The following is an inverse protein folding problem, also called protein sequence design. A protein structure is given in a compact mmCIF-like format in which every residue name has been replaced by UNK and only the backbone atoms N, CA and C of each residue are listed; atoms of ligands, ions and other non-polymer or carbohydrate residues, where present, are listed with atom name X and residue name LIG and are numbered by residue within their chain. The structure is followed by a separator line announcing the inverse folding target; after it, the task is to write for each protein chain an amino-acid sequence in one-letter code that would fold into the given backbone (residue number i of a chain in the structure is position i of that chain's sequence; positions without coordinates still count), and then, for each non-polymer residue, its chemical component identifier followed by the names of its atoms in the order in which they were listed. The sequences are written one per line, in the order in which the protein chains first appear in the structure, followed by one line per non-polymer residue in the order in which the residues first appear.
data_IF_886378615622
#
_entry.id   IF_886378615622
#
_cell.length_a   1.000
_cell.length_b   1.000
_cell.length_c   1.000
_cell.angle_alpha   90.00
_cell.angle_beta   90.00
_cell.angle_gamma   90.00
#
_symmetry.space_group_name_H-M   'P 1'
#
loop_
_entity.id
_entity.type
_entity.pdbx_description
1 polymer ?
#
# COMPACT_ATOMS: atom_id res chain seq x y z
N UNK A 1 15.56 5.29 30.09
CA UNK A 1 14.73 4.82 29.34
C UNK A 1 14.48 5.13 28.04
N UNK A 2 14.54 5.04 26.83
CA UNK A 2 14.52 5.45 25.61
C UNK A 2 12.76 5.72 25.06
N UNK A 3 11.71 4.96 26.05
CA UNK A 3 10.84 5.48 26.27
C UNK A 3 10.35 6.70 27.20
N UNK A 4 10.67 6.82 28.33
CA UNK A 4 10.32 7.90 29.14
C UNK A 4 11.09 9.10 28.66
N UNK A 5 12.37 8.94 27.51
CA UNK A 5 13.01 10.44 27.59
C UNK A 5 12.30 11.02 26.01
N UNK A 6 11.61 10.00 25.15
CA UNK A 6 10.92 10.73 24.44
C UNK A 6 9.71 11.22 25.04
N UNK A 7 9.02 11.06 25.87
CA UNK A 7 7.98 11.49 26.59
C UNK A 7 6.37 10.76 26.02
N UNK A 8 7.09 9.42 25.84
CA UNK A 8 6.16 8.62 25.61
C UNK A 8 5.15 8.47 26.88
N UNK A 9 3.83 8.60 27.09
CA UNK A 9 2.92 8.34 28.86
C UNK A 9 2.31 7.10 28.48
N UNK A 10 2.65 6.07 27.32
CA UNK A 10 2.39 4.61 27.46
C UNK A 10 3.31 3.76 27.75
N UNK A 11 3.45 2.62 28.50
CA UNK A 11 4.28 1.23 28.48
C UNK A 11 4.36 0.79 27.42
N UNK A 12 5.40 0.20 26.86
CA UNK A 12 5.69 -0.45 25.53
C UNK A 12 4.84 -1.46 25.57
N UNK A 13 4.22 -1.88 24.52
CA UNK A 13 3.12 -2.53 24.52
C UNK A 13 4.13 -4.43 24.41
N UNK A 14 4.94 -4.30 24.24
CA UNK A 14 6.15 -5.34 23.61
C UNK A 14 7.23 -5.02 24.35
N UNK A 15 8.17 -6.04 25.02
CA UNK A 15 9.09 -6.18 25.24
C UNK A 15 10.50 -5.63 24.06
N UNK A 16 11.49 -5.05 25.30
CA UNK A 16 12.71 -4.73 23.75
C UNK A 16 13.06 -6.53 23.30
N UNK A 17 13.41 -6.99 23.87
CA UNK A 17 13.61 -8.39 22.90
C UNK A 17 12.67 -8.63 21.35
N UNK A 18 11.27 -8.68 21.80
CA UNK A 18 10.19 -9.06 21.00
C UNK A 18 10.65 -7.44 19.88
N UNK A 19 10.33 -6.71 20.33
CA UNK A 19 10.39 -5.07 19.47
C UNK A 19 11.75 -5.54 18.60
N UNK A 20 12.97 -6.30 19.57
CA UNK A 20 14.25 -6.19 18.29
C UNK A 20 14.18 -7.48 17.82
N UNK A 21 13.62 -8.42 17.70
CA UNK A 21 13.00 -9.95 17.28
C UNK A 21 11.99 -8.93 15.97
N UNK A 22 10.79 -7.96 16.07
CA UNK A 22 10.26 -7.90 15.10
C UNK A 22 11.34 -7.17 13.98
N UNK A 23 12.17 -6.23 14.54
CA UNK A 23 12.91 -5.12 13.74
C UNK A 23 13.57 -5.87 13.08
N UNK A 24 14.40 -6.95 13.20
CA UNK A 24 15.32 -8.56 12.47
C UNK A 24 14.49 -8.72 11.67
N UNK A 25 13.18 -9.69 11.98
CA UNK A 25 12.27 -10.10 10.97
C UNK A 25 11.98 -9.56 9.76
N UNK A 26 11.91 -7.89 9.92
CA UNK A 26 11.24 -6.64 8.91
C UNK A 26 12.70 -6.79 7.98
N UNK A 27 14.14 -6.29 8.94
CA UNK A 27 14.99 -7.03 8.21
C UNK A 27 15.42 -8.04 7.46
N UNK A 28 15.43 -8.74 7.44
CA UNK A 28 15.61 -10.27 7.15
C UNK A 28 14.68 -10.85 5.72
N UNK A 29 13.47 -10.30 6.13
CA UNK A 29 12.28 -10.54 5.03
C UNK A 29 12.34 -9.35 4.11
N UNK A 30 13.36 -9.07 3.70
CA UNK A 30 13.51 -7.80 2.54
C UNK A 30 12.28 -7.10 2.42
N UNK A 31 11.85 -5.75 2.86
CA UNK A 31 10.92 -4.99 2.49
C UNK A 31 10.72 -4.43 0.93
N UNK A 32 9.39 -4.81 0.56
CA UNK A 32 9.21 -3.84 -1.00
C UNK A 32 9.69 -4.69 -2.14
N UNK A 33 8.54 -5.86 -2.26
CA UNK A 33 7.84 -5.45 -3.32
C UNK A 33 8.36 -6.33 -4.82
N UNK A 34 8.42 -7.67 -4.50
CA UNK A 34 8.70 -8.88 -5.19
C UNK A 34 7.65 -9.97 -5.33
N UNK A 35 6.53 -10.13 -4.42
CA UNK A 35 6.17 -11.78 -3.94
C UNK A 35 4.87 -11.60 -4.15
N UNK A 36 4.20 -10.39 -5.21
CA UNK A 36 2.78 -10.35 -6.11
C UNK A 36 3.63 -11.42 -7.31
N UNK A 37 3.30 -12.32 -7.20
CA UNK A 37 3.48 -13.48 -8.57
C UNK A 37 2.27 -12.41 -9.90
N UNK A 38 2.87 -13.06 -11.19
CA UNK A 38 2.71 -11.79 -12.23
C UNK A 38 1.45 -11.54 -12.21
N UNK A 39 1.16 -10.61 -11.84
CA UNK A 39 -0.29 -10.49 -12.38
C UNK A 39 -1.09 -10.14 -12.95
N UNK A 40 -1.91 -10.63 -13.63
CA UNK A 40 -3.10 -10.62 -14.82
C UNK A 40 -3.32 -9.20 -15.22
N UNK A 41 -2.91 -8.60 -16.08
CA UNK A 41 -3.16 -7.11 -16.68
C UNK A 41 -4.26 -7.47 -17.60
N UNK A 42 -5.01 -6.91 -17.30
CA UNK A 42 -6.50 -6.25 -18.13
C UNK A 42 -6.91 -5.49 -18.83
N UNK A 43 -7.03 -5.34 -20.04
CA UNK A 43 -6.74 -3.69 -20.75
C UNK A 43 -8.28 -3.11 -20.36
N UNK A 44 -8.78 -2.42 -20.79
CA UNK A 44 -9.87 -1.23 -20.14
C UNK A 44 -9.43 -0.01 -20.52
N UNK A 45 -11.08 0.62 -21.04
CA UNK A 45 -11.06 1.70 -21.57
C UNK A 45 -11.17 2.74 -20.37
N UNK A 46 -10.81 3.84 -20.30
CA UNK A 46 -10.65 4.74 -18.97
C UNK A 46 -11.87 5.37 -19.08
N UNK A 47 -12.55 5.75 -18.12
CA UNK A 47 -13.84 6.46 -18.35
C UNK A 47 -13.89 7.52 -18.14
N UNK A 48 -12.87 8.83 -17.73
CA UNK A 48 -12.79 9.56 -18.13
C UNK A 48 -11.85 10.62 -19.22
N UNK A 49 -11.12 9.67 -20.03
CA UNK A 49 -10.40 10.25 -21.18
C UNK A 49 -10.35 9.42 -22.68
N UNK A 50 -11.08 8.06 -22.49
CA UNK A 50 -11.15 7.40 -23.08
C UNK A 50 -10.26 6.69 -24.07
N UNK A 51 -8.80 6.40 -23.30
CA UNK A 51 -7.76 6.17 -23.81
C UNK A 51 -7.58 4.55 -23.21
N UNK A 52 -6.95 3.71 -24.03
CA UNK A 52 -6.62 2.53 -22.93
C UNK A 52 -5.64 2.43 -21.93
N UNK A 53 -5.88 1.61 -21.33
CA UNK A 53 -5.42 1.51 -20.11
C UNK A 53 -5.30 0.24 -19.23
N UNK A 54 -4.16 -0.18 -18.77
CA UNK A 54 -4.17 -1.84 -17.97
C UNK A 54 -3.98 -1.70 -16.99
N UNK A 55 -4.81 -2.43 -15.98
CA UNK A 55 -5.02 -2.63 -14.89
C UNK A 55 -4.55 -3.84 -14.03
N UNK A 56 -4.46 -4.24 -12.66
CA UNK A 56 -4.13 -5.63 -12.74
C UNK A 56 -5.59 -6.32 -11.86
N UNK A 57 -6.54 -5.43 -12.37
CA UNK A 57 -7.72 -6.25 -11.56
C UNK A 57 -8.70 -6.44 -12.86
N UNK A 58 -9.70 -7.43 -12.16
CA UNK A 58 -10.60 -7.63 -13.35
C UNK A 58 -12.17 -6.42 -13.56
N UNK A 59 -11.95 -5.61 -14.08
CA UNK A 59 -13.24 -4.50 -14.22
C UNK A 59 -14.50 -5.62 -14.06
N UNK A 60 -15.53 -5.29 -13.14
CA UNK A 60 -16.47 -5.93 -12.82
C UNK A 60 -17.99 -4.92 -13.05
N UNK A 61 -17.42 -4.05 -14.01
CA UNK A 61 -18.44 -3.15 -14.66
C UNK A 61 -19.81 -2.26 -13.60
N UNK A 62 -19.42 -2.56 -12.14
CA UNK A 62 -19.95 -1.65 -11.09
C UNK A 62 -19.73 -0.61 -10.84
N UNK A 63 -18.11 -0.49 -11.34
CA UNK A 63 -17.52 1.16 -10.54
C UNK A 63 -16.55 1.72 -12.53
N UNK A 64 -16.28 2.89 -12.07
CA UNK A 64 -15.60 3.33 -13.39
C UNK A 64 -14.55 2.87 -13.00
N UNK A 65 -13.30 2.62 -14.44
CA UNK A 65 -11.87 2.74 -13.85
C UNK A 65 -11.34 3.46 -14.89
N UNK A 66 -10.21 4.07 -13.97
CA UNK A 66 -9.18 4.90 -14.48
C UNK A 66 -8.26 4.19 -14.72
N UNK A 67 -7.36 5.28 -16.29
CA UNK A 67 -6.02 5.10 -16.42
C UNK A 67 -4.80 5.71 -15.14
N UNK A 68 -3.94 5.75 -14.42
CA UNK A 68 -2.69 5.60 -13.73
C UNK A 68 -2.91 7.43 -13.74
N UNK A 69 -2.75 8.23 -14.45
CA UNK A 69 -3.13 9.54 -15.09
C UNK A 69 -4.23 10.09 -14.25
N UNK A 70 -5.47 9.67 -14.55
CA UNK A 70 -6.69 10.39 -14.27
C UNK A 70 -7.06 9.12 -12.74
N UNK A 71 -6.25 8.80 -12.25
CA UNK A 71 -6.56 8.31 -10.96
C UNK A 71 -5.76 8.91 -9.96
N UNK A 72 -4.46 9.45 -10.46
CA UNK A 72 -3.53 9.87 -9.46
C UNK A 72 -4.27 11.57 -9.46
N UNK A 73 -4.86 11.88 -10.57
CA UNK A 73 -5.78 13.27 -10.45
C UNK A 73 -6.59 13.50 -9.67
N UNK A 74 -7.41 12.04 -9.53
CA UNK A 74 -8.63 12.03 -8.63
C UNK A 74 -8.15 11.92 -7.15
N UNK A 75 -7.06 11.89 -6.27
CA UNK A 75 -6.64 12.28 -5.04
C UNK A 75 -6.07 10.67 -4.69
N UNK A 76 -5.71 9.70 -5.66
CA UNK A 76 -5.28 8.10 -5.36
C UNK A 76 -3.97 8.40 -4.41
N UNK A 77 -2.83 9.59 -4.85
CA UNK A 77 -1.90 9.53 -4.69
C UNK A 77 -1.21 10.63 -3.60
N UNK A 78 -2.52 10.64 -2.86
CA UNK A 78 -2.47 11.87 -1.84
C UNK A 78 -2.35 11.21 -0.16
N UNK A 79 -1.25 9.98 0.32
CA UNK A 79 -1.16 10.25 1.82
C UNK A 79 -2.24 9.28 2.84
N UNK A 80 -2.36 8.19 2.94
CA UNK A 80 -2.38 7.40 3.74
C UNK A 80 -3.70 6.69 3.58
N UNK A 81 -3.76 5.55 3.93
CA UNK A 81 -4.96 4.31 4.25
C UNK A 81 -6.20 4.42 4.04
N UNK A 82 -5.99 3.60 2.50
CA UNK A 82 -7.46 3.46 1.90
C UNK A 82 -7.29 1.79 1.60
N UNK A 83 -8.25 1.07 2.47
CA UNK A 83 -8.88 0.14 2.38
C UNK A 83 -8.95 -0.54 1.20
N UNK A 84 -8.32 -1.30 0.67
CA UNK A 84 -9.03 -2.47 -0.26
C UNK A 84 -8.46 -3.77 0.33
#
# INVERSE_FOLDING_TARGET
SYHAEKGYTNEPKRCTSCREARRANRSTEGGFGSDRGPREMHSVVCAECGNQATVPFLPRGDRPVYCSDCFSRQGGGGGGGGRY
#
